data_IF_198004491947
#
_entry.id   IF_198004491947
#
_cell.length_a   1.000
_cell.length_b   1.000
_cell.length_c   1.000
_cell.angle_alpha   90.00
_cell.angle_beta   90.00
_cell.angle_gamma   90.00
#
_symmetry.space_group_name_H-M   'P 1'
#
loop_
_entity.id
_entity.type
_entity.pdbx_description
1 polymer ?
#
# COMPACT_ATOMS: atom_id res chain seq x y z
N UNK A 1 0.55 7.44 10.41
CA UNK A 1 0.27 7.10 9.00
C UNK A 1 -1.15 6.95 9.02
N UNK A 2 -1.57 7.37 7.54
CA UNK A 2 -3.21 6.44 7.40
C UNK A 2 -3.10 5.22 7.23
N UNK A 3 -2.55 4.30 6.94
CA UNK A 3 -2.43 3.25 6.37
C UNK A 3 -2.64 2.12 7.34
N UNK A 4 -2.71 2.36 8.78
CA UNK A 4 -2.98 1.58 10.11
C UNK A 4 -4.46 2.01 10.40
N UNK A 5 -5.26 2.60 9.79
CA UNK A 5 -6.34 2.58 9.90
C UNK A 5 -7.38 1.92 8.77
N UNK A 6 -6.73 1.10 7.61
CA UNK A 6 -7.33 0.27 6.90
C UNK A 6 -6.53 -1.03 6.78
N UNK A 7 -5.12 -1.34 6.92
CA UNK A 7 -4.41 -2.25 7.07
C UNK A 7 -3.33 -2.37 8.95
N UNK A 8 -4.86 -1.99 9.87
CA UNK A 8 -3.98 -1.79 11.30
C UNK A 8 -2.85 -3.59 11.18
N UNK A 9 -3.41 -4.70 10.81
CA UNK A 9 -2.62 -5.50 11.39
C UNK A 9 -1.15 -5.90 10.73
N UNK A 10 -1.26 -5.60 9.00
CA UNK A 10 -0.23 -5.65 8.54
C UNK A 10 0.45 -4.27 8.04
N UNK A 11 0.26 -3.77 9.11
CA UNK A 11 1.13 -2.35 9.20
C UNK A 11 2.30 -2.08 9.37
N UNK A 12 2.93 -2.82 10.09
CA UNK A 12 4.54 -2.94 10.50
C UNK A 12 5.04 -3.98 9.92
N UNK A 13 4.15 -5.25 9.30
CA UNK A 13 4.73 -6.04 8.14
C UNK A 13 5.15 -5.34 6.64
N UNK A 14 3.94 -4.19 6.50
CA UNK A 14 4.37 -3.61 5.44
C UNK A 14 5.05 -2.59 5.19
N UNK A 15 6.00 -2.17 6.56
CA UNK A 15 6.40 -1.05 6.51
C UNK A 15 7.57 -1.66 6.32
N UNK A 16 7.96 -2.67 7.11
CA UNK A 16 9.23 -3.70 7.00
C UNK A 16 9.64 -4.21 5.18
N UNK A 17 8.60 -4.95 5.05
CA UNK A 17 8.70 -5.59 3.65
C UNK A 17 8.87 -4.34 2.44
N UNK A 18 8.27 -3.15 2.75
CA UNK A 18 8.51 -1.66 1.33
C UNK A 18 10.20 -1.49 1.98
N UNK A 19 10.47 -1.62 2.91
CA UNK A 19 12.36 -1.70 2.15
C UNK A 19 13.08 -2.24 1.54
N UNK A 20 12.60 -3.42 1.34
CA UNK A 20 13.38 -4.31 0.35
C UNK A 20 12.86 -4.63 -0.55
N UNK A 21 10.90 -4.40 -0.88
CA UNK A 21 10.44 -4.51 -2.46
C UNK A 21 9.89 -3.49 -2.50
N UNK A 22 10.49 -2.78 -3.64
CA UNK A 22 10.16 -1.26 -4.16
C UNK A 22 8.88 -1.50 -4.57
N UNK A 23 8.40 -2.19 -5.33
CA UNK A 23 6.94 -2.34 -6.03
C UNK A 23 5.80 -1.90 -4.87
N UNK A 24 6.08 -2.59 -3.51
CA UNK A 24 5.65 -2.75 -2.59
C UNK A 24 5.53 -0.78 -1.91
N UNK A 25 7.00 -0.28 -1.82
CA UNK A 25 7.11 1.28 -2.06
C UNK A 25 6.33 2.13 -2.98
N UNK A 26 6.29 1.42 -4.00
CA UNK A 26 5.53 2.36 -4.83
C UNK A 26 3.90 2.20 -4.38
N UNK A 27 3.70 1.23 -4.41
CA UNK A 27 2.38 0.94 -4.17
C UNK A 27 2.54 1.69 -2.60
N UNK A 28 2.23 1.93 -1.99
CA UNK A 28 2.36 2.69 -0.53
C UNK A 28 2.41 4.50 -0.79
N UNK A 29 3.26 4.71 -1.95
CA UNK A 29 3.17 6.29 -1.94
C UNK A 29 2.40 6.35 -2.98
N UNK A 30 1.59 5.82 -3.71
CA UNK A 30 0.23 5.99 -5.12
C UNK A 30 -0.78 6.16 -3.26
N UNK A 31 -0.87 4.97 -2.24
CA UNK A 31 -2.07 5.28 -1.53
C UNK A 31 -1.74 6.65 -0.80
N UNK A 32 -0.52 7.12 -0.37
CA UNK A 32 -0.65 8.17 0.09
C UNK A 32 -1.04 9.59 -0.48
N UNK A 33 -0.50 9.44 -2.05
CA UNK A 33 -1.03 10.26 -3.02
C UNK A 33 -3.08 10.13 -3.09
N UNK A 34 -3.85 8.89 -3.15
CA UNK A 34 -4.86 8.98 -2.79
C UNK A 34 -5.58 8.87 -1.62
N UNK A 35 -4.67 8.83 -0.49
CA UNK A 35 -5.52 9.48 0.43
C UNK A 35 -5.42 10.97 0.65
N UNK A 36 -4.34 12.02 0.20
CA UNK A 36 -4.18 13.12 0.01
C UNK A 36 -5.05 13.93 -0.86
N UNK A 37 -5.16 13.42 -1.91
CA UNK A 37 -6.16 13.84 -2.96
C UNK A 37 -7.78 13.65 -2.11
N UNK A 38 -8.21 12.18 -1.89
CA UNK A 38 -9.34 12.16 -1.26
C UNK A 38 -9.91 13.08 -0.11
N UNK A 39 -8.82 13.45 0.51
CA UNK A 39 -9.08 15.01 1.90
C UNK A 39 -8.91 16.10 1.43
N UNK A 40 -8.53 16.54 -0.37
CA UNK A 40 -7.82 17.78 -0.70
C UNK A 40 -9.16 18.44 -0.80
N UNK A 41 -9.97 19.27 -0.04
CA UNK A 41 -10.97 20.18 0.11
C UNK A 41 -11.47 20.69 -1.42
N UNK A 42 -10.40 21.44 -1.96
CA UNK A 42 -10.14 21.95 -3.49
C UNK A 42 -11.11 21.41 -4.49
N UNK A 43 -10.85 20.03 -4.10
CA UNK A 43 -11.24 19.02 -5.47
C UNK A 43 -12.96 18.62 -5.04
N UNK A 44 -13.44 18.86 -6.20
CA UNK A 44 -14.63 18.19 -6.29
C UNK A 44 -15.36 16.93 -5.50
N UNK A 45 -16.63 16.98 -5.08
CA UNK A 45 -16.93 15.85 -4.67
C UNK A 45 -16.68 14.67 -4.92
N UNK A 46 -17.24 14.90 -6.48
CA UNK A 46 -17.51 13.49 -7.63
C UNK A 46 -15.85 12.66 -7.48
N UNK A 47 -14.70 14.06 -7.63
CA UNK A 47 -12.91 13.73 -7.57
C UNK A 47 -12.79 12.75 -6.49
N UNK A 48 -13.17 13.02 -5.33
CA UNK A 48 -12.53 12.93 -3.87
C UNK A 48 -13.19 11.44 -3.48
N UNK A 49 -14.49 11.00 -4.61
CA UNK A 49 -15.35 9.87 -4.64
C UNK A 49 -14.13 8.94 -5.06
N UNK A 50 -13.85 9.63 -6.24
CA UNK A 50 -13.46 9.06 -7.16
C UNK A 50 -11.65 8.08 -6.41
N UNK A 51 -11.05 9.32 -6.01
CA UNK A 51 -10.09 9.06 -5.27
C UNK A 51 -10.06 8.20 -4.07
N UNK A 52 -11.31 8.09 -3.33
CA UNK A 52 -11.81 7.07 -2.23
C UNK A 52 -11.56 5.61 -3.10
N UNK A 53 -12.20 5.12 -4.17
CA UNK A 53 -12.22 4.02 -4.78
C UNK A 53 -10.71 3.41 -5.14
N UNK A 54 -9.88 4.71 -5.61
CA UNK A 54 -8.28 4.05 -5.85
C UNK A 54 -7.92 3.79 -4.46
N UNK A 55 -8.23 4.32 -3.48
CA UNK A 55 -7.86 4.54 -2.33
C UNK A 55 -7.98 2.59 -1.88
N UNK A 56 -9.23 2.15 -1.93
CA UNK A 56 -9.40 0.66 -1.46
C UNK A 56 -8.83 -0.16 -2.80
N UNK A 57 -8.48 0.35 -3.86
CA UNK A 57 -8.36 -0.83 -4.66
C UNK A 57 -6.38 -0.73 -4.62
N UNK A 58 -5.94 -0.23 -4.31
CA UNK A 58 -4.35 0.45 -3.42
C UNK A 58 -4.48 -0.80 -1.90
N UNK A 59 -5.01 -0.26 -1.19
CA UNK A 59 -5.30 -1.21 -0.24
C UNK A 59 -5.14 -2.58 -0.47
N UNK A 60 -6.32 -3.40 -0.87
CA UNK A 60 -6.52 -4.53 -1.42
C UNK A 60 -5.15 -4.85 -2.07
N UNK A 61 -4.64 -4.31 -3.03
CA UNK A 61 -3.11 -4.63 -3.63
C UNK A 61 -2.33 -4.49 -2.92
N UNK A 62 -1.76 -3.83 -1.91
CA UNK A 62 -0.52 -3.63 -0.87
C UNK A 62 -1.08 -4.90 0.57
N UNK A 63 -2.01 -4.89 0.55
CA UNK A 63 -2.50 -6.76 1.27
C UNK A 63 -2.10 -7.95 0.93
N UNK A 64 -2.50 -8.12 -0.71
CA UNK A 64 -2.15 -8.96 -1.56
C UNK A 64 -0.32 -9.05 -1.88
N UNK A 65 0.28 -7.92 -1.84
CA UNK A 65 1.63 -8.03 -2.34
C UNK A 65 2.77 -7.97 -0.59
N UNK A 66 1.88 -7.99 -0.14
CA UNK A 66 2.34 -8.07 1.41
C UNK A 66 2.06 -9.48 1.63
N UNK A 67 1.23 -10.25 1.55
CA UNK A 67 0.56 -11.19 1.75
C UNK A 67 1.67 -12.02 0.71
N UNK A 68 1.61 -11.89 -0.60
CA UNK A 68 2.31 -12.76 -0.93
C UNK A 68 4.20 -12.79 -1.29
N UNK A 69 4.65 -11.45 -0.56
CA UNK A 69 5.94 -11.12 -0.43
C UNK A 69 6.44 -12.52 0.65
N UNK A 70 5.31 -12.03 1.90
CA UNK A 70 5.47 -13.03 3.11
C UNK A 70 5.39 -14.34 3.16
N UNK A 71 4.66 -14.61 1.93
CA UNK A 71 4.56 -16.28 1.85
C UNK A 71 5.59 -16.60 1.03
N UNK A 72 6.64 -15.74 0.28
CA UNK A 72 8.11 -16.60 -0.28
C UNK A 72 8.90 -16.62 0.36
N UNK A 73 9.19 -17.63 1.14
CA UNK A 73 10.29 -17.54 2.22
C UNK A 73 11.71 -18.18 0.96
N UNK A 74 12.50 -16.88 0.56
CA UNK A 74 13.39 -16.33 0.35
C UNK A 74 14.29 -17.70 -0.50
N UNK A 75 14.01 -18.10 -2.15
CA UNK A 75 14.17 -19.06 -2.70
C UNK A 75 15.99 -18.26 -3.07
N UNK A 76 16.23 -17.77 -2.81
CA UNK A 76 17.68 -17.48 -3.22
C UNK A 76 19.11 -17.12 -2.14
N UNK A 77 19.46 -18.71 -1.19
CA UNK A 77 20.54 -19.19 -0.77
C UNK A 77 20.81 -19.86 -1.67
N UNK A 78 21.19 -19.75 -2.70
CA UNK A 78 22.42 -20.85 -3.66
C UNK A 78 22.96 -19.87 -4.73
N UNK A 79 24.17 -19.60 -4.28
CA UNK A 79 25.11 -19.60 -5.30
C UNK A 79 26.81 -19.88 -4.19
N UNK A 80 27.03 -20.99 -3.94
CA UNK A 80 28.02 -21.20 -3.83
C UNK A 80 29.14 -20.65 -5.01
#
# INVERSE_FOLDING_TARGET
>A
MILRNDLPELTDLILALSLDHPSLREALSDYELACSSENDETLSSELRAEWANIRKELVREIERQARRISATPDQQRTIE
#
